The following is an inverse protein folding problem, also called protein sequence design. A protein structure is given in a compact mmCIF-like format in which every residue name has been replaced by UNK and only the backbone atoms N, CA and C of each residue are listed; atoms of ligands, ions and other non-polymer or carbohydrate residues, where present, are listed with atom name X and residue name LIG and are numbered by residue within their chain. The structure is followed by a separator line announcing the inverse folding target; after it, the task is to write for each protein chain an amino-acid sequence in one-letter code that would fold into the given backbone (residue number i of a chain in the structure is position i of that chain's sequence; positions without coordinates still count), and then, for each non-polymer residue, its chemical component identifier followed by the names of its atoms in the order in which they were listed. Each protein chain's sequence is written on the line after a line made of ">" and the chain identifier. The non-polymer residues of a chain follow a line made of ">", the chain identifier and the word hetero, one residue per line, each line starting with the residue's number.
data_IF_769426765657
#
_entry.id   IF_769426765657
#
_cell.length_a   1.000
_cell.length_b   1.000
_cell.length_c   1.000
_cell.angle_alpha   90.00
_cell.angle_beta   90.00
_cell.angle_gamma   90.00
#
_symmetry.space_group_name_H-M   'P 1'
#
loop_
_entity.id
_entity.type
_entity.pdbx_description
1 polymer ?
#
# COMPACT_ATOMS: atom_id res chain seq x y z
N UNK A 1 5.75 10.02 -3.38
CA UNK A 1 7.29 10.51 -3.34
C UNK A 1 8.52 9.61 -4.24
N UNK A 2 9.33 10.02 -4.65
CA UNK A 2 10.26 9.41 -5.60
C UNK A 2 11.39 8.86 -4.97
N UNK A 3 11.79 7.44 -5.50
CA UNK A 3 13.76 7.53 -5.36
C UNK A 3 14.55 7.59 -5.79
N UNK A 4 14.04 8.57 -6.82
CA UNK A 4 15.75 8.49 -7.72
C UNK A 4 14.91 7.93 -9.12
N UNK A 5 14.37 8.08 -9.93
CA UNK A 5 13.65 7.41 -11.05
C UNK A 5 14.36 8.04 -12.31
N UNK A 6 15.05 7.61 -13.32
CA UNK A 6 15.55 8.23 -14.23
C UNK A 6 15.37 8.36 -15.44
N UNK A 7 14.14 7.29 -15.12
CA UNK A 7 12.75 7.63 -16.84
C UNK A 7 12.48 9.32 -16.65
N UNK A 8 10.78 8.70 -17.15
CA UNK A 8 9.84 9.62 -17.03
C UNK A 8 8.79 9.92 -16.26
N UNK A 9 9.30 8.88 -15.25
CA UNK A 9 8.13 9.27 -13.66
C UNK A 9 7.81 10.46 -13.14
N UNK A 10 8.70 11.25 -12.97
CA UNK A 10 8.89 12.35 -12.38
C UNK A 10 8.01 13.42 -13.15
N UNK A 11 8.01 12.93 -14.46
CA UNK A 11 8.19 14.28 -15.54
C UNK A 11 6.59 13.97 -16.07
N UNK A 12 5.85 12.86 -15.93
CA UNK A 12 4.65 12.12 -15.78
C UNK A 12 3.68 12.96 -14.73
N UNK A 13 4.24 12.40 -13.61
CA UNK A 13 3.75 12.93 -12.53
C UNK A 13 3.43 14.53 -12.38
N UNK A 14 4.67 14.90 -12.89
CA UNK A 14 4.78 16.67 -12.43
C UNK A 14 3.56 16.84 -13.80
N UNK A 15 3.36 16.91 -14.58
CA UNK A 15 2.32 17.17 -16.16
C UNK A 15 1.06 16.84 -14.92
N UNK A 16 0.39 15.90 -14.29
CA UNK A 16 -0.40 14.89 -13.39
C UNK A 16 -0.95 16.57 -12.38
N UNK A 17 -0.22 17.19 -12.24
CA UNK A 17 -0.29 18.11 -11.70
C UNK A 17 0.41 17.69 -9.58
N UNK A 18 0.91 16.38 -9.91
CA UNK A 18 1.28 16.20 -8.44
C UNK A 18 2.24 16.95 -7.90
N UNK A 19 2.50 16.94 -6.62
CA UNK A 19 3.72 17.34 -5.53
C UNK A 19 4.79 16.40 -5.65
N UNK A 20 6.19 16.41 -6.18
CA UNK A 20 6.86 15.74 -6.04
C UNK A 20 8.25 15.64 -4.82
N UNK A 21 8.03 14.96 -4.07
CA UNK A 21 9.00 14.60 -2.97
C UNK A 21 10.21 13.75 -3.15
N UNK A 22 11.21 14.31 -3.61
CA UNK A 22 12.65 13.34 -3.64
C UNK A 22 13.33 12.47 -2.63
N UNK A 23 13.02 11.50 -2.53
CA UNK A 23 13.42 10.65 -1.29
C UNK A 23 14.50 9.65 -1.50
N UNK A 24 15.15 9.62 -1.04
CA UNK A 24 16.51 8.50 -0.51
C UNK A 24 16.09 6.88 -1.00
N UNK A 25 16.45 6.16 -1.97
CA UNK A 25 16.49 5.03 -2.28
C UNK A 25 15.73 3.91 -1.25
N UNK A 26 14.31 3.49 -1.50
CA UNK A 26 13.43 2.42 0.02
C UNK A 26 12.83 3.27 -0.08
N UNK A 27 11.53 2.15 0.51
CA UNK A 27 10.11 2.13 0.33
C UNK A 27 9.98 3.25 1.69
N UNK A 28 10.06 2.11 2.84
CA UNK A 28 9.98 3.13 3.81
C UNK A 28 10.70 4.48 4.03
N UNK A 29 11.70 4.42 3.31
CA UNK A 29 12.05 6.19 3.25
C UNK A 29 11.46 7.17 2.29
N UNK A 30 11.03 6.43 1.01
CA UNK A 30 10.42 7.74 0.54
C UNK A 30 8.69 8.18 0.76
N UNK A 31 8.14 7.01 1.95
CA UNK A 31 6.76 7.08 2.54
C UNK A 31 7.20 8.20 3.57
N UNK A 32 8.18 8.04 4.42
CA UNK A 32 8.39 8.78 5.43
C UNK A 32 8.90 10.45 4.72
N UNK A 33 9.53 10.68 3.97
CA UNK A 33 9.67 11.63 2.99
C UNK A 33 8.05 12.14 2.53
N UNK A 34 7.32 11.69 2.13
CA UNK A 34 6.23 12.30 1.48
C UNK A 34 5.43 12.31 2.68
N UNK A 35 5.79 11.89 3.43
CA UNK A 35 4.40 12.27 4.83
C UNK A 35 4.71 13.44 5.56
N UNK A 36 6.11 13.54 5.40
CA UNK A 36 6.70 15.07 5.97
C UNK A 36 6.29 16.20 5.47
N UNK A 37 6.62 16.22 3.66
CA UNK A 37 6.04 17.06 2.95
C UNK A 37 4.97 17.51 2.83
N UNK A 38 3.75 16.47 2.79
CA UNK A 38 2.61 16.69 2.59
C UNK A 38 1.01 17.26 3.88
N UNK A 39 1.54 16.58 4.98
CA UNK A 39 0.87 17.17 5.69
C UNK A 39 -0.60 16.67 5.64
N UNK A 40 -1.17 16.47 6.81
CA UNK A 40 -2.56 16.38 6.87
C UNK A 40 -3.26 16.27 8.17
N UNK A 41 -4.56 15.63 8.09
CA UNK A 41 -5.54 14.73 9.17
C UNK A 41 -4.88 13.45 9.17
N UNK A 42 -5.33 12.80 7.49
CA UNK A 42 -5.44 11.50 7.01
C UNK A 42 -4.38 11.40 5.85
N UNK A 43 -3.59 10.12 5.99
CA UNK A 43 -2.59 9.84 4.70
C UNK A 43 -3.35 8.74 4.16
N UNK A 44 -3.49 8.90 2.85
CA UNK A 44 -4.09 7.63 2.24
C UNK A 44 -2.33 7.58 1.23
N UNK A 45 -1.92 6.06 1.68
CA UNK A 45 -0.54 5.87 1.07
C UNK A 45 -0.46 4.57 0.49
N UNK A 46 -0.08 4.67 -0.95
CA UNK A 46 -0.54 3.74 -1.83
C UNK A 46 0.83 3.37 -2.97
N UNK A 47 0.72 2.16 -3.34
CA UNK A 47 1.77 1.95 -4.41
C UNK A 47 1.98 2.51 -5.92
N UNK A 48 2.64 3.10 -6.20
CA UNK A 48 2.42 3.43 -7.57
C UNK A 48 2.05 2.92 -8.57
N UNK A 49 1.97 1.25 -8.87
CA UNK A 49 1.41 0.50 -9.88
C UNK A 49 0.13 0.16 -9.01
N UNK A 50 -0.88 0.85 -8.34
CA UNK A 50 -1.60 0.74 -7.63
C UNK A 50 -3.04 1.76 -8.33
N UNK A 51 -4.26 1.19 -8.20
CA UNK A 51 -5.59 2.02 -9.04
C UNK A 51 -6.44 2.33 -8.35
N UNK A 52 -6.91 3.23 -8.04
CA UNK A 52 -8.34 3.34 -7.08
C UNK A 52 -9.50 3.21 -8.18
N UNK A 53 -10.33 2.52 -8.25
CA UNK A 53 -11.73 2.30 -8.92
C UNK A 53 -12.23 3.60 -8.76
N UNK A 54 -13.04 3.79 -10.48
CA UNK A 54 -13.88 4.64 -10.23
C UNK A 54 -14.94 5.05 -8.76
N UNK A 55 -15.12 5.88 -8.07
CA UNK A 55 -16.28 6.33 -7.49
C UNK A 55 -15.48 5.69 -6.16
N UNK A 56 -14.54 5.82 -5.85
CA UNK A 56 -13.63 5.48 -4.04
C UNK A 56 -14.22 6.12 -3.47
N UNK A 57 -14.04 7.19 -4.20
CA UNK A 57 -14.17 8.76 -2.84
C UNK A 57 -15.64 8.97 -2.59
N UNK A 58 -16.67 8.33 -3.21
CA UNK A 58 -17.97 8.63 -2.62
C UNK A 58 -18.84 8.23 -1.13
N UNK A 59 -17.88 7.33 -1.22
CA UNK A 59 -18.04 6.45 0.30
C UNK A 59 -16.82 6.60 1.33
N UNK A 60 -16.02 7.25 1.01
CA UNK A 60 -14.75 7.30 2.07
C UNK A 60 -14.86 7.92 3.21
N UNK A 61 -15.85 9.35 3.12
CA UNK A 61 -16.09 10.12 4.71
C UNK A 61 -16.41 9.12 5.98
N UNK A 62 -16.65 8.25 5.77
CA UNK A 62 -17.47 7.17 6.47
C UNK A 62 -16.53 6.92 7.66
N UNK A 63 -15.32 7.03 6.82
CA UNK A 63 -14.26 5.98 7.67
C UNK A 63 -12.76 6.99 7.67
N UNK A 64 -13.15 8.25 7.89
CA UNK A 64 -12.66 9.31 8.19
C UNK A 64 -13.12 9.93 10.07
N UNK A 65 -13.65 8.95 10.11
CA UNK A 65 -14.40 9.71 11.70
C UNK A 65 -13.92 8.68 12.88
N UNK A 66 -13.17 7.61 12.47
CA UNK A 66 -12.89 6.76 13.44
C UNK A 66 -11.02 7.29 13.16
N UNK A 67 -10.71 8.19 14.02
CA UNK A 67 -9.27 8.07 14.53
C UNK A 67 -8.07 7.04 14.69
N UNK A 68 -8.27 6.27 15.35
CA UNK A 68 -8.18 4.98 16.06
C UNK A 68 -8.04 3.61 15.28
N UNK A 69 -8.76 3.85 13.87
CA UNK A 69 -8.44 2.87 12.88
C UNK A 69 -7.70 2.90 11.79
N UNK A 70 -6.71 2.26 11.48
CA UNK A 70 -6.11 2.18 9.72
C UNK A 70 -6.80 1.45 8.91
N UNK A 71 -6.98 1.38 8.05
CA UNK A 71 -7.93 0.53 6.95
C UNK A 71 -7.38 0.55 5.73
N UNK A 72 -7.05 -0.64 5.19
CA UNK A 72 -6.34 -1.20 3.89
C UNK A 72 -7.51 -1.49 2.69
N UNK A 73 -7.42 -1.89 1.57
CA UNK A 73 -8.38 -1.78 0.60
C UNK A 73 -7.88 -3.79 0.29
N UNK A 74 -9.41 -3.88 -0.30
CA UNK A 74 -10.03 -5.21 -0.59
C UNK A 74 -8.62 -5.28 -2.19
N UNK A 75 -7.77 -6.12 -2.10
CA UNK A 75 -6.79 -6.38 -3.35
C UNK A 75 -7.65 -7.38 -4.42
N UNK A 76 -7.40 -6.65 -5.83
CA UNK A 76 -7.62 -7.09 -7.14
C UNK A 76 -6.63 -7.25 -7.90
N UNK A 77 -5.81 -8.13 -8.80
CA UNK A 77 -5.08 -7.80 -9.63
C UNK A 77 -6.01 -7.44 -11.05
N UNK A 78 -5.07 -6.26 -11.99
CA UNK A 78 -5.26 -6.03 -13.04
C UNK A 78 -5.28 -7.01 -14.15
N UNK A 79 -5.87 -8.44 -13.86
CA UNK A 79 -5.64 -9.71 -14.54
C UNK A 79 -6.68 -10.59 -14.78
N UNK A 80 -7.50 -10.73 -16.25
CA UNK A 80 -8.06 -11.96 -16.20
C UNK A 80 -8.20 -13.23 -15.52
N UNK A 81 -6.76 -13.58 -15.57
CA UNK A 81 -6.42 -14.92 -15.08
C UNK A 81 -7.38 -15.60 -13.80
N UNK A 82 -7.37 -16.73 -13.83
CA UNK A 82 -7.65 -17.48 -12.57
C UNK A 82 -6.85 -17.47 -11.54
N UNK A 83 -5.72 -17.32 -11.46
CA UNK A 83 -4.55 -17.31 -11.13
C UNK A 83 -4.77 -15.92 -10.08
N UNK A 84 -4.89 -14.95 -10.75
CA UNK A 84 -4.76 -13.48 -10.27
C UNK A 84 -5.99 -13.72 -9.19
N UNK A 85 -7.06 -13.97 -9.48
CA UNK A 85 -8.59 -14.49 -8.39
C UNK A 85 -8.16 -15.24 -7.40
N UNK A 86 -7.66 -15.95 -7.67
CA UNK A 86 -6.94 -17.14 -6.50
C UNK A 86 -5.88 -16.38 -5.30
N UNK A 87 -5.07 -15.52 -6.14
CA UNK A 87 -3.94 -14.64 -5.10
C UNK A 87 -3.95 -13.81 -4.93
N UNK A 88 -5.37 -12.93 -5.30
CA UNK A 88 -6.40 -11.84 -5.01
C UNK A 88 -6.81 -12.11 -3.78
N UNK A 89 -7.79 -13.37 -3.78
CA UNK A 89 -8.33 -14.41 -2.59
C UNK A 89 -7.91 -14.12 -1.32
N UNK A 90 -6.35 -15.15 -1.52
CA UNK A 90 -5.38 -15.20 -0.80
C UNK A 90 -5.14 -14.41 0.24
N UNK A 91 -4.41 -13.01 -0.47
CA UNK A 91 -4.22 -12.06 0.16
C UNK A 91 -5.24 -11.57 0.83
N UNK A 92 -6.65 -11.27 0.56
CA UNK A 92 -7.15 -10.58 1.31
C UNK A 92 -7.86 -11.55 2.77
N UNK A 93 -7.77 -12.78 2.60
CA UNK A 93 -7.83 -13.63 3.29
C UNK A 93 -6.69 -13.45 4.10
N UNK A 94 -5.69 -13.71 4.12
CA UNK A 94 -4.27 -13.36 4.96
C UNK A 94 -4.45 -12.15 5.33
N UNK A 95 -4.90 -11.33 4.75
CA UNK A 95 -4.78 -9.62 5.54
C UNK A 95 -5.94 -9.59 6.88
N UNK A 96 -7.08 -10.09 6.13
CA UNK A 96 -8.38 -10.53 7.19
C UNK A 96 -8.05 -11.14 8.66
N UNK A 97 -7.53 -12.21 8.09
CA UNK A 97 -7.34 -13.22 9.63
C UNK A 97 -5.90 -13.27 10.09
N UNK A 98 -5.15 -12.46 9.66
CA UNK A 98 -3.76 -12.51 10.42
C UNK A 98 -3.06 -10.95 10.23
N UNK A 99 -4.32 -10.29 9.98
CA UNK A 99 -3.91 -8.51 10.24
C UNK A 99 -2.57 -8.00 9.63
N UNK A 100 -2.40 -9.23 8.53
CA UNK A 100 -1.06 -8.53 7.70
C UNK A 100 -1.28 -8.06 5.75
N UNK A 101 -1.91 -6.92 5.97
CA UNK A 101 -1.94 -6.24 4.49
C UNK A 101 -0.47 -5.91 4.49
N UNK A 102 -0.19 -6.12 2.98
CA UNK A 102 0.98 -5.66 2.42
C UNK A 102 0.58 -4.12 1.56
N UNK A 103 1.55 -3.53 1.20
CA UNK A 103 1.51 -2.38 0.45
C UNK A 103 1.03 -2.24 -0.65
N UNK A 104 1.04 -3.70 -1.41
CA UNK A 104 -0.26 -3.60 -2.59
C UNK A 104 -1.49 -3.70 -2.29
N UNK A 105 -2.25 -3.57 -1.05
CA UNK A 105 -3.70 -3.23 -0.28
C UNK A 105 -3.58 -1.62 -0.10
N UNK A 106 -2.26 -1.44 0.13
CA UNK A 106 -2.67 0.38 0.37
C UNK A 106 -3.06 0.72 1.80
N UNK A 107 -2.85 1.94 2.43
CA UNK A 107 -3.22 2.05 3.95
C UNK A 107 -3.50 3.34 3.75
N UNK A 108 -5.24 3.84 4.56
CA UNK A 108 -5.46 4.80 4.86
C UNK A 108 -5.12 4.63 6.89
N UNK A 109 -4.86 6.32 6.93
CA UNK A 109 -4.57 6.07 8.73
C UNK A 109 -4.16 7.61 9.26
N UNK A 110 -5.30 7.92 10.14
CA UNK A 110 -5.35 9.17 10.86
C UNK A 110 -3.28 9.85 11.03
N UNK A 111 -3.12 10.62 11.04
CA UNK A 111 -1.64 11.41 11.21
C UNK A 111 -1.83 11.33 12.71
N UNK A 112 -3.18 11.18 13.56
CA UNK A 112 -3.12 10.85 15.07
C UNK A 112 -2.70 9.33 15.45
N UNK A 113 -3.52 8.47 14.85
CA UNK A 113 -2.56 6.95 14.99
C UNK A 113 -1.35 6.57 14.56
N UNK A 114 -1.21 7.22 12.72
CA UNK A 114 0.37 7.36 12.49
C UNK A 114 1.36 7.59 13.83
N UNK A 115 1.53 9.12 14.88
CA UNK A 115 2.20 9.56 15.53
C UNK A 115 2.04 7.95 16.60
N UNK A 116 1.05 7.71 17.25
CA UNK A 116 0.96 6.69 18.14
C UNK A 116 1.84 5.73 18.14
N UNK A 117 1.73 5.24 16.78
CA UNK A 117 2.84 4.01 16.28
C UNK A 117 4.61 4.26 16.17
N UNK A 118 4.82 5.66 16.02
CA UNK A 118 5.76 6.36 15.67
C UNK A 118 6.44 6.25 14.48
N UNK A 119 5.22 6.49 13.70
CA UNK A 119 5.46 6.89 12.01
C UNK A 119 6.02 5.65 11.38
N UNK A 120 5.95 5.37 10.00
CA UNK A 120 7.36 4.96 9.48
C UNK A 120 8.37 4.26 9.77
N UNK A 121 8.71 3.26 9.60
CA UNK A 121 10.12 2.82 9.20
C UNK A 121 11.02 3.36 8.34
N UNK A 122 12.32 3.47 8.27
CA UNK A 122 13.43 4.02 6.96
C UNK A 122 13.99 2.87 6.87
N UNK A 123 13.58 1.52 6.30
CA UNK A 123 13.67 0.21 6.50
C UNK A 123 13.17 0.14 4.25
N UNK A 124 14.00 -0.22 4.13
CA UNK A 124 14.43 -0.50 2.31
C UNK A 124 12.69 -1.45 1.95
N UNK A 125 12.97 -2.83 2.60
CA UNK A 125 11.68 -3.77 2.08
C UNK A 125 11.09 -3.88 3.99
N UNK A 126 9.77 -4.42 3.34
CA UNK A 126 8.59 -4.72 4.44
C UNK A 126 8.89 -3.55 5.60
N UNK A 127 8.39 -2.45 5.52
CA UNK A 127 7.83 -1.54 5.92
C UNK A 127 6.21 -1.15 6.32
N UNK A 128 5.28 -2.20 5.25
CA UNK A 128 4.32 -2.83 5.23
C UNK A 128 3.83 -3.58 6.40
N UNK A 129 4.65 -4.13 6.28
CA UNK A 129 4.60 -5.28 6.73
C UNK A 129 4.86 -4.92 8.75
N UNK A 130 5.60 -4.52 8.60
CA UNK A 130 6.00 -3.66 10.08
C UNK A 130 5.47 -2.52 10.42
N UNK A 131 4.69 -2.08 9.92
CA UNK A 131 3.74 -1.28 9.94
C UNK A 131 2.46 -1.87 10.44
N UNK A 132 2.39 -2.56 9.63
CA UNK A 132 1.27 -3.61 10.21
C UNK A 132 1.18 -4.43 11.25
N UNK A 133 2.07 -4.88 11.95
CA UNK A 133 2.53 -5.39 13.18
C UNK A 133 2.21 -4.50 14.47
N UNK A 134 2.49 -2.97 14.15
CA UNK A 134 2.55 -1.87 14.67
C UNK A 134 1.03 -1.61 15.05
N UNK A 135 0.49 -2.00 14.17
CA UNK A 135 -1.38 -1.11 13.56
C UNK A 135 -1.98 -2.20 14.67
N UNK A 136 -1.64 -3.93 14.96
CA UNK A 136 -2.40 -5.06 15.11
C UNK A 136 -3.41 -4.27 16.54
N UNK A 137 -4.34 -4.45 16.19
CA UNK A 137 -6.03 -4.58 16.53
C UNK A 137 -6.81 -3.18 16.43
N UNK A 138 -5.31 -2.36 15.51
CA UNK A 138 -6.54 -1.14 14.86
C UNK A 138 -6.24 -1.04 13.42
N UNK A 139 -6.34 -2.09 12.79
CA UNK A 139 -6.24 -2.53 11.06
C UNK A 139 -7.90 -3.12 11.23
N UNK A 140 -8.57 -2.91 9.91
CA UNK A 140 -9.42 -2.94 8.90
C UNK A 140 -9.54 -3.03 7.82
N UNK A 141 -10.17 -3.91 6.78
CA UNK A 141 -10.37 -3.76 5.77
C UNK A 141 -11.61 -2.94 5.54
N UNK A 142 -11.34 -2.06 4.04
CA UNK A 142 -12.23 -1.31 3.43
C UNK A 142 -13.39 -2.29 2.92
N UNK A 143 -14.51 -1.85 2.40
CA UNK A 143 -15.04 -2.86 1.68
C UNK A 143 -14.76 -2.07 -0.12
N UNK A 144 -13.61 -1.07 -0.12
CA UNK A 144 -13.24 -0.77 -1.02
C UNK A 144 -12.47 -1.48 -2.23
N UNK A 145 -12.43 -1.63 -3.41
CA UNK A 145 -10.74 -2.10 -4.33
C UNK A 145 -9.60 -1.41 -4.97
N UNK A 146 -9.02 -1.76 -4.48
CA UNK A 146 -7.64 -1.76 -5.03
C UNK A 146 -7.07 -2.34 -6.35
N UNK A 147 -7.10 -2.23 -7.12
CA UNK A 147 -6.43 -2.55 -8.22
C UNK A 147 -4.90 -2.52 -8.46
N UNK A 148 -4.51 -4.18 -8.16
CA UNK A 148 -2.94 -3.64 -8.55
C UNK A 148 -2.42 -4.07 -10.08
N UNK A 149 -1.45 -3.98 -10.58
CA UNK A 149 -0.68 -4.38 -11.67
C UNK A 149 -0.08 -6.18 -11.31
N UNK A 150 -0.10 -6.68 -12.66
CA UNK A 150 -0.03 -8.33 -12.37
C UNK A 150 0.96 -8.47 -13.52
N UNK A 151 1.66 -7.45 -13.93
CA UNK A 151 2.90 -8.11 -14.93
C UNK A 151 3.87 -8.23 -14.20
N UNK A 152 4.09 -8.59 -13.16
CA UNK A 152 5.19 -9.29 -12.27
C UNK A 152 5.25 -10.52 -12.06
N UNK A 153 3.81 -10.72 -12.00
CA UNK A 153 3.08 -12.45 -11.83
C UNK A 153 2.78 -13.11 -13.03
N UNK A 154 2.77 -12.06 -13.99
CA UNK A 154 2.52 -12.38 -15.56
C UNK A 154 3.70 -13.23 -16.14
N UNK A 155 5.33 -12.07 -15.90
CA UNK A 155 5.98 -12.74 -16.07
C UNK A 155 6.93 -13.06 -15.59
N UNK A 156 6.91 -13.73 -14.15
CA UNK A 156 7.56 -14.62 -13.51
C UNK A 156 6.83 -16.13 -12.88
N UNK A 157 5.46 -16.02 -13.35
CA UNK A 157 4.71 -16.96 -13.35
C UNK A 157 4.38 -16.35 -11.28
N UNK A 158 2.83 -17.01 -11.71
CA UNK A 158 2.01 -16.56 -10.13
C UNK A 158 2.37 -17.65 -9.21
N UNK A 159 2.70 -18.97 -9.09
CA UNK A 159 3.40 -19.55 -8.09
C UNK A 159 4.60 -18.81 -7.49
N UNK A 160 5.60 -18.86 -8.63
CA UNK A 160 7.04 -18.57 -8.48
C UNK A 160 7.20 -17.58 -7.18
N UNK A 161 6.24 -16.52 -7.98
CA UNK A 161 6.43 -15.17 -7.14
C UNK A 161 5.56 -14.98 -5.82
N UNK A 162 4.46 -16.04 -5.66
CA UNK A 162 3.75 -15.86 -4.57
C UNK A 162 4.56 -16.40 -3.35
N UNK A 163 5.50 -17.56 -4.32
CA UNK A 163 6.25 -18.31 -3.29
C UNK A 163 7.97 -17.36 -2.71
N UNK A 164 8.09 -16.64 -3.45
CA UNK A 164 8.78 -15.59 -3.18
C UNK A 164 8.56 -14.46 -2.08
N UNK A 165 7.50 -14.39 -2.26
CA UNK A 165 6.63 -13.36 -1.87
C UNK A 165 6.78 -13.82 -0.29
N UNK A 166 6.25 -15.07 -0.11
CA UNK A 166 6.13 -16.15 1.66
C UNK A 166 7.64 -16.06 1.98
N UNK A 167 8.54 -16.56 1.39
CA UNK A 167 9.86 -16.68 1.80
C UNK A 167 10.35 -15.12 1.82
N UNK A 168 10.33 -14.31 1.66
CA UNK A 168 10.48 -12.93 1.98
C UNK A 168 10.00 -12.66 3.79
N UNK A 169 8.82 -13.24 3.58
CA UNK A 169 8.19 -12.54 4.94
C UNK A 169 8.60 -13.77 6.22
N UNK A 170 9.10 -14.77 5.80
CA UNK A 170 9.74 -15.71 6.71
C UNK A 170 10.98 -15.53 6.73
N UNK A 171 11.70 -14.42 5.94
CA UNK A 171 13.24 -14.24 6.66
C UNK A 171 13.11 -13.18 7.27
N UNK A 172 12.18 -12.24 7.38
CA UNK A 172 12.06 -11.40 8.23
C UNK A 172 11.67 -11.37 9.28
#
# INVERSE_FOLDING_TARGET
>A
SDGGSYDQTCKIASEAGCHIVQGKCGRGGQICEGLIETGGDWFLILHADSELLHGWSDGFGKYLSDNSIAWYFRLRFSSPALMARVTGTWANVRSSYFGAPYGDQGLLISNELLNSVNGYSRIALMEDLEMARRLKGSLAMLPLTLLTDAQRYEKKGWVIQGAQNIWRVVRY
#
